data_IF_059196412216
#
_entry.id   IF_059196412216
#
_cell.length_a   1.000
_cell.length_b   1.000
_cell.length_c   1.000
_cell.angle_alpha   90.00
_cell.angle_beta   90.00
_cell.angle_gamma   90.00
#
_symmetry.space_group_name_H-M   'P 1'
#
loop_
_entity.id
_entity.type
_entity.pdbx_description
1 polymer ?
#
# COMPACT_ATOMS: atom_id res chain seq x y z
N UNK A 1 -1.62 -28.13 -7.51
CA UNK A 1 -3.02 -28.49 -8.61
C UNK A 1 -3.22 -29.65 -7.50
N UNK A 2 -4.25 -29.10 -6.12
CA UNK A 2 -4.98 -29.85 -5.63
C UNK A 2 -5.92 -30.98 -5.85
N UNK A 3 -5.51 -32.36 -5.95
CA UNK A 3 -6.72 -32.86 -6.76
C UNK A 3 -7.67 -33.70 -5.15
N UNK A 4 -9.18 -33.10 -5.42
CA UNK A 4 -10.12 -33.90 -4.50
C UNK A 4 -10.88 -35.07 -4.94
N UNK A 5 -10.91 -35.64 -3.74
CA UNK A 5 -11.51 -37.14 -4.64
C UNK A 5 -12.78 -36.85 -3.53
N UNK A 6 -14.09 -37.76 -4.48
CA UNK A 6 -15.32 -37.70 -3.66
C UNK A 6 -15.19 -39.48 -4.05
N UNK A 7 -16.15 -39.95 -2.99
CA UNK A 7 -16.62 -41.45 -3.28
C UNK A 7 -18.39 -41.11 -3.63
N UNK A 8 -19.00 -42.01 -4.38
CA UNK A 8 -20.03 -42.26 -4.83
C UNK A 8 -20.56 -43.65 -4.63
N UNK A 9 -21.33 -43.41 -3.39
CA UNK A 9 -22.18 -44.89 -2.35
C UNK A 9 -22.35 -45.59 -4.09
N UNK A 10 -23.01 -46.97 -3.66
CA UNK A 10 -24.09 -47.63 -4.62
C UNK A 10 -25.25 -46.98 -4.73
N UNK A 11 -25.35 -46.45 -3.41
CA UNK A 11 -27.32 -45.46 -3.77
C UNK A 11 -27.28 -44.37 -4.23
N UNK A 12 -26.17 -44.02 -5.01
CA UNK A 12 -25.67 -42.45 -5.67
C UNK A 12 -25.42 -41.98 -4.49
N UNK A 13 -25.03 -41.69 -3.40
CA UNK A 13 -24.76 -40.30 -2.03
C UNK A 13 -23.30 -40.59 -2.07
N UNK A 14 -23.01 -38.72 -2.61
CA UNK A 14 -21.87 -38.40 -2.79
C UNK A 14 -21.16 -37.94 -1.44
N UNK A 15 -20.10 -39.11 -0.45
CA UNK A 15 -19.35 -39.16 0.31
C UNK A 15 -18.31 -38.18 0.65
N UNK A 16 -18.03 -37.50 1.29
CA UNK A 16 -16.59 -35.85 0.90
C UNK A 16 -16.93 -34.93 0.53
N UNK A 17 -15.93 -34.09 1.01
CA UNK A 17 -16.24 -32.43 0.42
C UNK A 17 -16.89 -32.17 -1.08
N UNK A 18 -17.65 -32.08 -1.41
CA UNK A 18 -18.56 -31.35 -2.43
C UNK A 18 -18.19 -30.72 -2.94
N UNK A 19 -18.08 -29.26 -2.05
CA UNK A 19 -17.43 -28.07 -2.38
C UNK A 19 -15.97 -27.55 -2.57
N UNK A 20 -16.28 -26.95 -3.70
CA UNK A 20 -14.66 -26.95 -4.32
C UNK A 20 -14.50 -25.60 -4.41
N UNK A 21 -13.60 -24.98 -3.65
CA UNK A 21 -13.39 -23.33 -3.37
C UNK A 21 -12.07 -22.62 -3.67
N UNK A 22 -12.21 -22.20 -4.76
CA UNK A 22 -10.96 -21.34 -5.17
C UNK A 22 -10.37 -20.79 -4.41
N UNK A 23 -9.24 -20.68 -3.50
CA UNK A 23 -8.75 -19.24 -3.05
C UNK A 23 -8.44 -18.12 -3.99
N UNK A 24 -8.67 -17.37 -3.32
CA UNK A 24 -8.00 -15.75 -4.54
C UNK A 24 -6.15 -15.78 -3.58
N UNK A 25 -5.42 -16.06 -4.73
CA UNK A 25 -4.00 -15.48 -3.92
C UNK A 25 -4.28 -13.62 -3.94
N UNK A 26 -3.53 -13.30 -2.83
CA UNK A 26 -3.30 -12.13 -1.85
C UNK A 26 -1.78 -11.81 -1.14
N UNK A 27 -1.65 -10.51 -1.68
CA UNK A 27 -1.02 -9.99 -0.90
C UNK A 27 -1.22 -9.04 -0.14
N UNK A 28 -0.48 -9.18 1.37
CA UNK A 28 -0.98 -7.81 1.81
C UNK A 28 0.07 -7.47 2.93
N UNK A 29 0.27 -5.67 2.70
CA UNK A 29 0.87 -5.36 3.12
C UNK A 29 0.69 -4.04 4.73
N UNK A 30 0.82 -3.66 5.64
CA UNK A 30 0.73 -2.79 6.18
C UNK A 30 2.06 -1.27 6.33
N UNK A 31 1.36 -0.23 5.89
CA UNK A 31 2.00 0.92 6.10
C UNK A 31 2.18 1.60 7.02
N UNK A 32 3.20 2.13 7.98
CA UNK A 32 3.22 3.03 8.98
C UNK A 32 4.11 4.50 9.03
N UNK A 33 3.85 4.91 10.33
CA UNK A 33 5.28 6.05 9.87
C UNK A 33 6.08 5.30 10.92
N UNK A 34 7.13 6.17 11.23
CA UNK A 34 8.37 5.67 12.06
C UNK A 34 8.03 4.92 12.91
N UNK A 35 7.05 6.06 14.05
CA UNK A 35 6.74 5.87 15.48
C UNK A 35 5.81 4.26 15.29
N UNK A 36 5.12 4.01 14.49
CA UNK A 36 4.76 2.11 14.38
C UNK A 36 2.80 2.67 14.31
N UNK A 37 2.80 4.05 13.97
CA UNK A 37 1.20 4.16 13.90
C UNK A 37 1.15 4.05 12.27
N UNK A 38 -0.54 3.58 11.92
CA UNK A 38 -1.09 3.54 10.54
C UNK A 38 -0.55 4.70 9.96
N UNK A 39 -0.32 4.49 8.32
CA UNK A 39 -0.04 5.70 7.36
C UNK A 39 -1.43 5.03 6.40
N UNK A 40 -2.38 5.95 6.34
CA UNK A 40 -3.12 5.76 5.56
C UNK A 40 -3.41 6.71 4.15
N UNK A 41 -3.27 6.56 2.97
CA UNK A 41 -3.11 7.57 1.81
C UNK A 41 -2.16 6.64 0.97
N UNK A 42 -1.07 6.35 1.11
CA UNK A 42 -0.01 5.61 0.68
C UNK A 42 -0.41 4.19 -0.85
N UNK A 43 -0.03 4.94 -1.61
CA UNK A 43 0.04 3.87 -3.36
C UNK A 43 0.89 3.19 -3.25
N UNK A 44 0.43 2.04 -3.39
CA UNK A 44 1.85 0.85 -3.99
C UNK A 44 1.02 0.36 -5.53
N UNK A 45 2.13 0.14 -6.10
CA UNK A 45 2.19 -0.91 -7.17
C UNK A 45 2.23 -1.77 -7.44
N UNK A 46 1.41 -2.66 -8.20
CA UNK A 46 2.54 -4.52 -8.31
C UNK A 46 2.73 -4.67 -9.80
N UNK A 47 3.63 -4.96 -10.00
CA UNK A 47 4.56 -4.88 -11.19
C UNK A 47 4.97 -6.78 -11.61
N UNK A 48 4.59 -6.61 -12.78
CA UNK A 48 4.69 -8.14 -13.44
C UNK A 48 6.73 -8.47 -13.77
N UNK A 49 6.71 -9.36 -13.70
CA UNK A 49 8.07 -9.72 -14.06
C UNK A 49 8.47 -8.93 -15.47
N UNK A 50 7.32 -8.75 -16.10
CA UNK A 50 8.23 -7.14 -17.71
C UNK A 50 7.81 -5.72 -17.00
N UNK A 51 8.06 -5.69 -15.69
CA UNK A 51 7.82 -4.61 -15.14
C UNK A 51 6.60 -3.56 -15.54
N UNK A 52 5.38 -4.11 -15.98
CA UNK A 52 4.22 -3.58 -16.22
C UNK A 52 3.71 -3.60 -15.05
N UNK A 53 2.30 -2.49 -14.96
CA UNK A 53 1.67 -2.13 -13.49
C UNK A 53 0.53 -3.55 -13.83
N UNK A 54 0.20 -4.02 -12.70
CA UNK A 54 -0.65 -5.16 -12.68
C UNK A 54 -2.07 -4.45 -12.10
N UNK A 55 -1.84 -3.97 -10.68
CA UNK A 55 -2.61 -3.89 -9.96
C UNK A 55 -2.07 -2.58 -9.29
N UNK A 56 -2.97 -1.60 -8.91
CA UNK A 56 -2.62 -0.19 -7.88
C UNK A 56 -3.49 -0.25 -6.52
N UNK A 57 -2.72 -0.23 -5.63
CA UNK A 57 -4.05 -0.43 -4.34
C UNK A 57 -3.47 0.94 -3.32
N UNK A 58 -4.31 1.64 -2.48
CA UNK A 58 -4.12 2.73 -1.09
C UNK A 58 -4.08 2.10 -0.05
N UNK A 59 -3.46 2.26 0.99
CA UNK A 59 -3.39 2.26 2.39
C UNK A 59 -4.71 2.75 2.70
N UNK A 60 -5.93 1.75 3.60
CA UNK A 60 -6.51 2.30 4.40
C UNK A 60 -6.32 2.94 5.50
N UNK A 61 -7.11 3.15 6.71
CA UNK A 61 -7.26 4.18 7.69
C UNK A 61 -6.30 3.07 9.10
N UNK A 62 -6.14 2.11 8.72
CA UNK A 62 -5.55 1.49 9.49
C UNK A 62 -4.29 0.81 8.67
N UNK A 63 -3.89 1.47 7.71
CA UNK A 63 -2.56 1.11 7.24
C UNK A 63 -2.32 0.17 5.95
N UNK A 64 -3.36 -0.27 6.06
CA UNK A 64 -3.78 -2.01 5.17
C UNK A 64 -4.04 -1.63 3.79
N UNK A 65 -3.44 -2.51 2.91
CA UNK A 65 -3.71 -2.58 1.59
C UNK A 65 -3.67 -3.63 1.40
N UNK A 66 -4.47 -4.52 0.23
CA UNK A 66 -4.28 -5.70 -0.47
C UNK A 66 -4.19 -5.80 -2.14
N UNK A 67 -3.34 -6.79 -2.47
CA UNK A 67 -3.31 -6.93 -4.11
C UNK A 67 -4.09 -8.49 -3.95
N UNK A 68 -5.18 -9.13 -5.06
CA UNK A 68 -6.04 -10.11 -4.99
C UNK A 68 -5.99 -10.28 -6.44
N UNK A 69 -6.46 -11.69 -6.51
CA UNK A 69 -6.77 -11.83 -8.19
C UNK A 69 -5.44 -12.13 -8.73
N UNK A 70 -4.56 -12.59 -8.20
CA UNK A 70 -2.84 -12.70 -8.62
C UNK A 70 -2.84 -14.00 -9.42
N UNK A 71 -2.46 -14.31 -10.71
CA UNK A 71 -2.23 -15.22 -11.30
C UNK A 71 -0.49 -16.02 -10.65
N UNK A 72 -0.06 -16.91 -11.11
CA UNK A 72 0.92 -17.47 -10.84
C UNK A 72 1.94 -16.72 -11.14
N UNK A 73 3.31 -16.22 -10.60
CA UNK A 73 4.29 -15.23 -11.19
C UNK A 73 5.28 -14.75 -10.27
N UNK A 74 5.62 -14.17 -10.66
CA UNK A 74 6.70 -13.52 -9.37
C UNK A 74 6.67 -11.72 -9.89
N UNK A 75 6.33 -11.36 -8.37
CA UNK A 75 5.90 -9.59 -8.84
C UNK A 75 6.43 -8.90 -7.98
N UNK A 76 7.15 -7.55 -8.58
CA UNK A 76 7.49 -6.43 -7.71
C UNK A 76 6.30 -5.75 -7.26
N UNK A 77 6.65 -5.42 -6.04
CA UNK A 77 5.64 -4.48 -4.97
C UNK A 77 6.83 -3.07 -4.94
N UNK A 78 6.43 -1.86 -5.29
CA UNK A 78 6.41 -0.49 -4.90
C UNK A 78 5.66 0.83 -4.71
N UNK A 79 6.50 1.42 -3.37
CA UNK A 79 5.65 2.49 -3.20
C UNK A 79 5.22 3.74 -4.99
N UNK A 80 4.08 3.89 -5.17
CA UNK A 80 4.09 4.58 -6.25
C UNK A 80 4.34 6.54 -5.91
N UNK A 81 3.23 6.53 -4.50
CA UNK A 81 3.48 7.92 -4.07
C UNK A 81 3.03 7.65 -2.31
N UNK A 82 3.78 8.27 -1.54
CA UNK A 82 3.25 8.99 -0.61
C UNK A 82 2.73 10.08 -0.23
N UNK A 83 1.88 9.59 1.28
CA UNK A 83 0.86 10.46 1.65
C UNK A 83 1.77 12.06 2.03
N UNK A 84 0.81 12.91 1.58
CA UNK A 84 1.22 14.28 2.03
C UNK A 84 2.01 14.53 3.69
N UNK A 85 3.13 15.08 3.45
CA UNK A 85 3.91 15.46 4.65
C UNK A 85 5.11 13.64 4.54
N UNK A 86 5.48 12.93 4.05
CA UNK A 86 6.00 11.96 3.63
C UNK A 86 7.03 11.79 2.78
N UNK A 87 8.31 10.88 3.36
CA UNK A 87 8.93 10.95 1.88
C UNK A 87 8.55 9.32 0.95
N UNK A 88 8.85 8.80 -0.16
CA UNK A 88 7.77 7.79 -0.27
C UNK A 88 9.43 6.66 0.14
N UNK A 89 8.92 5.22 0.37
CA UNK A 89 10.22 4.30 0.36
C UNK A 89 10.04 4.16 -0.64
N UNK A 90 11.93 3.88 -0.95
CA UNK A 90 12.55 3.63 -2.27
C UNK A 90 12.83 1.90 -2.13
N UNK A 91 12.01 0.91 -1.12
CA UNK A 91 11.73 -0.41 -1.38
C UNK A 91 11.31 -0.83 -2.45
N UNK A 92 11.70 -2.11 -2.94
CA UNK A 92 11.33 -2.68 -3.35
C UNK A 92 10.75 -4.26 -3.01
N UNK A 93 9.83 -5.08 -2.71
CA UNK A 93 9.36 -6.07 -2.74
C UNK A 93 8.99 -7.31 -3.29
N UNK A 94 9.90 -8.62 -3.68
CA UNK A 94 9.60 -9.31 -4.58
C UNK A 94 8.73 -10.46 -3.76
N UNK A 95 7.18 -10.72 -4.85
CA UNK A 95 6.75 -12.26 -4.25
C UNK A 95 6.63 -12.72 -5.12
N UNK A 96 6.35 -13.84 -5.17
CA UNK A 96 6.71 -15.11 -6.06
C UNK A 96 4.94 -16.23 -5.70
N UNK A 97 4.47 -15.94 -6.21
CA UNK A 97 2.72 -17.04 -6.79
C UNK A 97 3.16 -17.99 -7.23
N UNK A 98 3.43 -19.21 -7.06
CA UNK A 98 3.78 -20.39 -7.57
C UNK A 98 2.77 -21.65 -7.25
N UNK A 99 1.44 -21.39 -6.45
CA UNK A 99 0.92 -22.96 -5.78
C UNK A 99 1.41 -23.80 -5.23
N UNK A 100 2.28 -23.63 -4.30
CA UNK A 100 3.11 -24.32 -3.49
C UNK A 100 2.80 -23.61 -2.25
N UNK A 101 2.14 -22.43 -2.05
CA UNK A 101 1.52 -21.98 -0.59
C UNK A 101 0.20 -22.68 -0.43
N UNK A 102 0.10 -23.45 0.87
CA UNK A 102 -1.21 -24.43 1.43
C UNK A 102 -2.10 -22.74 1.62
N UNK A 103 -1.29 -21.38 1.68
CA UNK A 103 -2.12 -20.33 2.43
C UNK A 103 -2.01 -19.30 1.04
N UNK A 104 -3.46 -19.13 0.39
CA UNK A 104 -3.01 -17.91 -1.02
C UNK A 104 -2.67 -16.53 -0.12
N UNK A 105 -2.86 -16.48 0.77
CA UNK A 105 -2.60 -15.16 1.51
C UNK A 105 -1.10 -15.26 1.97
N UNK A 106 -0.46 -14.05 1.15
CA UNK A 106 1.03 -13.97 1.51
C UNK A 106 1.45 -12.45 2.27
N UNK A 107 1.45 -12.37 3.78
CA UNK A 107 1.68 -11.24 4.38
C UNK A 107 3.50 -10.24 4.50
N UNK A 108 3.37 -9.55 3.88
CA UNK A 108 4.48 -8.43 3.72
C UNK A 108 4.51 -7.64 4.27
N UNK A 109 6.32 -7.43 4.88
CA UNK A 109 6.30 -6.92 6.16
C UNK A 109 5.86 -5.78 6.22
N UNK A 110 5.81 -4.60 7.29
CA UNK A 110 5.68 -3.56 7.50
C UNK A 110 6.80 -2.71 6.79
N UNK A 111 5.97 -1.69 5.84
CA UNK A 111 6.48 -0.55 4.84
C UNK A 111 6.62 0.95 5.94
N UNK A 112 7.92 1.25 6.17
CA UNK A 112 7.50 2.47 6.79
C UNK A 112 8.33 3.90 6.14
N UNK A 113 7.33 4.99 6.04
CA UNK A 113 8.07 6.30 5.62
C UNK A 113 8.47 7.24 6.28
N UNK A 114 9.31 7.80 6.08
CA UNK A 114 10.09 8.75 7.16
C UNK A 114 9.03 10.11 6.54
N UNK A 115 9.07 11.06 7.55
CA UNK A 115 8.46 12.29 7.94
C UNK A 115 9.54 13.01 6.70
N UNK A 116 8.69 13.93 6.23
CA UNK A 116 8.93 14.98 5.08
C UNK A 116 8.88 16.34 6.08
N UNK A 117 9.88 16.48 6.64
CA UNK A 117 9.84 18.16 7.08
C UNK A 117 9.73 19.26 6.34
N UNK A 118 8.81 19.91 5.90
CA UNK A 118 8.52 21.32 5.35
C UNK A 118 8.82 23.06 6.24
N UNK A 119 9.74 23.45 5.33
CA UNK A 119 9.85 24.84 6.07
C UNK A 119 9.00 25.70 5.57
N UNK A 120 8.64 27.12 5.57
CA UNK A 120 8.49 28.22 4.66
C UNK A 120 9.09 29.07 5.34
N UNK A 121 9.67 30.27 4.41
CA UNK A 121 10.45 31.16 4.40
C UNK A 121 9.50 32.36 4.00
N UNK A 122 9.33 33.15 5.38
CA UNK A 122 8.43 34.88 4.18
C UNK A 122 9.12 36.02 5.01
N UNK A 123 9.49 36.30 4.26
CA UNK A 123 10.35 37.60 3.55
C UNK A 123 9.49 38.99 3.61
N UNK A 124 9.29 39.83 4.23
CA UNK A 124 8.46 40.84 4.51
C UNK A 124 8.98 41.87 3.76
N UNK A 125 8.55 42.78 2.53
CA UNK A 125 9.39 44.04 1.89
C UNK A 125 8.72 44.95 1.89
N UNK A 126 9.73 46.19 1.72
CA UNK A 126 8.66 47.61 1.68
C UNK A 126 8.23 47.55 0.38
N UNK A 127 6.79 48.05 0.05
CA UNK A 127 6.83 48.14 -1.45
C UNK A 127 7.40 49.19 -2.24
N UNK A 128 8.01 50.71 -1.55
CA UNK A 128 8.37 51.52 -2.72
C UNK A 128 10.38 50.93 -3.21
N UNK A 129 10.93 50.53 -1.88
CA UNK A 129 12.09 50.39 -2.17
C UNK A 129 13.05 48.73 -2.08
N UNK A 130 12.10 47.82 -1.83
CA UNK A 130 12.00 46.53 -1.75
C UNK A 130 12.81 46.01 -0.41
N UNK A 131 13.42 47.10 0.07
CA UNK A 131 13.90 46.67 1.62
C UNK A 131 12.67 45.86 3.00
N UNK A 132 14.14 44.98 3.19
CA UNK A 132 13.39 43.76 4.17
C UNK A 132 12.82 44.82 5.36
N UNK A 133 11.41 44.43 5.90
CA UNK A 133 10.47 44.92 6.62
C UNK A 133 10.95 44.01 7.80
N UNK A 134 11.86 44.46 9.39
CA UNK A 134 12.06 43.85 10.44
C UNK A 134 10.48 43.80 11.38
N UNK A 135 10.89 43.11 12.01
CA UNK A 135 9.40 42.74 13.56
C UNK A 135 8.17 42.78 12.94
N UNK A 136 8.10 42.20 11.87
CA UNK A 136 6.70 41.85 11.09
C UNK A 136 6.46 41.02 11.51
N UNK A 137 5.07 40.48 12.48
CA UNK A 137 4.74 39.02 13.31
C UNK A 137 3.98 38.50 12.12
N UNK A 138 4.28 36.87 11.60
CA UNK A 138 3.12 36.67 10.90
C UNK A 138 2.65 35.19 12.04
N UNK A 139 1.14 35.10 11.64
CA UNK A 139 0.69 33.63 11.97
C UNK A 139 0.33 32.60 11.09
N UNK A 140 0.58 31.36 11.52
CA UNK A 140 0.76 30.39 10.21
C UNK A 140 -0.35 29.51 10.66
N UNK A 141 -1.21 28.97 9.95
CA UNK A 141 -2.35 28.29 10.42
C UNK A 141 -2.19 27.43 9.25
N UNK A 142 -2.14 25.84 9.55
CA UNK A 142 -2.52 24.48 9.05
C UNK A 142 -3.91 24.57 8.21
N UNK A 143 -4.23 24.03 7.11
CA UNK A 143 -5.14 24.38 6.77
C UNK A 143 -5.24 22.85 6.50
N UNK A 144 -6.79 21.95 6.37
CA UNK A 144 -6.77 20.99 5.86
C UNK A 144 -6.57 20.40 4.80
N UNK A 145 -6.63 19.08 4.45
CA UNK A 145 -6.83 18.73 3.01
C UNK A 145 -7.97 19.60 2.05
N UNK A 146 -8.84 19.46 2.53
CA UNK A 146 -9.98 20.72 2.05
C UNK A 146 -10.10 22.20 1.90
N UNK A 147 -8.48 22.63 2.67
CA UNK A 147 -8.38 23.95 2.86
C UNK A 147 -9.53 25.16 3.94
N UNK A 148 -9.95 24.42 4.30
CA UNK A 148 -10.67 24.97 5.75
C UNK A 148 -9.73 24.93 7.02
#
# INVERSE_FOLDING_TARGET
MAVKTFTVTSEGKIIGETEIRDEINKIQLKKVKENGEPLPGAVFGIYDASNTLVQQQTSDASGHLTFSKLGYGTYTIREIQAPYGYHPSTGEWQVTIDGTYQNPVQILTTVVNEDAPGWIRVIKTDALDGHPIAGVRFDIYALNEDGS
#
